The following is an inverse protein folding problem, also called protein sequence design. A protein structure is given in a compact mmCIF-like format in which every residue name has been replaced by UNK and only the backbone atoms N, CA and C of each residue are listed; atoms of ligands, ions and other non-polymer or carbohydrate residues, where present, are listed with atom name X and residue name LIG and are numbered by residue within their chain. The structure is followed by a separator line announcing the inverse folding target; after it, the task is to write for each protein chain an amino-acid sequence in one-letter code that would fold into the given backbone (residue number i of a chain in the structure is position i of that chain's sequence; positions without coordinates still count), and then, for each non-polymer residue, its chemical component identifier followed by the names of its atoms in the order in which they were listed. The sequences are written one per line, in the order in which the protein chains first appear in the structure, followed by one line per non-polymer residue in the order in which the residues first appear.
data_IF_431180355570
#
_entry.id   IF_431180355570
#
_cell.length_a   1.000
_cell.length_b   1.000
_cell.length_c   1.000
_cell.angle_alpha   90.00
_cell.angle_beta   90.00
_cell.angle_gamma   90.00
#
_symmetry.space_group_name_H-M   'P 1'
#
loop_
_entity.id
_entity.type
_entity.pdbx_description
1 polymer ?
#
# COMPACT_ATOMS: atom_id res chain seq x y z
N UNK A 1 -25.05 22.17 20.19
CA UNK A 1 -23.19 22.09 21.13
C UNK A 1 -22.18 22.83 20.59
N UNK A 2 -21.51 23.16 20.60
CA UNK A 2 -20.85 24.65 20.30
C UNK A 2 -19.38 23.93 20.85
N UNK A 3 -18.77 23.48 19.95
CA UNK A 3 -17.24 22.39 20.36
C UNK A 3 -16.07 23.99 20.16
N UNK A 4 -16.15 25.25 19.65
CA UNK A 4 -15.38 26.38 19.97
C UNK A 4 -15.57 26.85 21.25
N UNK A 5 -16.60 27.23 21.84
CA UNK A 5 -17.03 27.57 23.01
C UNK A 5 -16.24 26.52 24.56
N UNK A 6 -16.56 25.03 23.98
CA UNK A 6 -15.74 24.34 25.09
C UNK A 6 -14.54 24.12 25.16
N UNK A 7 -13.82 24.49 23.68
CA UNK A 7 -12.36 24.79 23.68
C UNK A 7 -11.86 25.72 24.35
N UNK A 8 -12.84 27.03 24.24
CA UNK A 8 -12.16 27.89 24.43
C UNK A 8 -12.20 27.94 26.17
N UNK A 9 -13.04 27.49 26.78
CA UNK A 9 -13.32 27.03 28.36
C UNK A 9 -12.43 26.18 29.16
N UNK A 10 -11.81 25.21 28.24
CA UNK A 10 -10.88 24.26 28.81
C UNK A 10 -9.60 24.89 27.77
N UNK A 11 -8.87 25.12 27.83
CA UNK A 11 -7.56 25.59 27.25
C UNK A 11 -6.61 24.73 27.00
N UNK A 12 -6.46 24.55 28.51
CA UNK A 12 -5.21 22.94 28.59
C UNK A 12 -5.58 21.79 28.30
N UNK A 13 -7.49 21.17 28.21
CA UNK A 13 -7.38 20.26 27.68
C UNK A 13 -7.26 20.25 26.01
N UNK A 14 -7.83 21.23 25.63
CA UNK A 14 -7.70 21.33 23.94
C UNK A 14 -6.08 21.31 23.50
N UNK A 15 -5.05 22.16 24.24
CA UNK A 15 -3.66 21.85 23.83
C UNK A 15 -3.24 20.66 23.84
N UNK A 16 -3.65 19.60 24.77
CA UNK A 16 -3.28 18.29 25.34
C UNK A 16 -3.89 17.66 24.15
N UNK A 17 -4.65 17.50 23.91
CA UNK A 17 -5.56 16.90 22.86
C UNK A 17 -4.66 17.07 21.50
N UNK A 18 -4.22 18.72 21.15
CA UNK A 18 -3.85 18.81 19.95
C UNK A 18 -2.55 18.66 19.91
N UNK A 19 -1.73 18.47 21.06
CA UNK A 19 -0.25 17.75 21.24
C UNK A 19 -0.11 16.64 20.74
N UNK A 20 -1.39 15.73 21.58
CA UNK A 20 -1.33 14.21 21.33
C UNK A 20 -1.40 14.24 19.62
N UNK A 21 -2.31 14.75 18.77
CA UNK A 21 -2.52 14.14 17.75
C UNK A 21 -1.06 15.08 16.64
N UNK A 22 -0.36 15.76 17.30
CA UNK A 22 0.70 16.43 16.86
C UNK A 22 1.95 15.32 16.51
N UNK A 23 1.97 14.77 18.08
CA UNK A 23 2.89 14.01 18.40
C UNK A 23 2.96 12.69 17.81
N UNK A 24 1.64 11.96 17.70
CA UNK A 24 1.12 10.88 17.07
C UNK A 24 1.25 10.71 15.67
N UNK A 25 1.11 12.11 14.68
CA UNK A 25 0.99 12.30 13.50
C UNK A 25 2.56 12.34 13.02
N UNK A 26 3.40 13.18 14.14
CA UNK A 26 4.99 13.66 13.72
C UNK A 26 5.46 11.94 13.45
N UNK A 27 5.32 11.18 14.65
CA UNK A 27 5.89 9.91 14.58
C UNK A 27 5.23 9.24 13.37
N UNK A 28 3.77 8.64 13.11
CA UNK A 28 3.45 8.18 11.85
C UNK A 28 4.64 8.73 10.31
N UNK A 29 4.44 10.04 10.47
CA UNK A 29 5.10 10.98 9.27
C UNK A 29 6.10 10.31 9.32
N UNK A 30 7.41 10.26 10.48
CA UNK A 30 8.52 9.51 10.49
C UNK A 30 8.95 7.89 10.17
N UNK A 31 7.95 6.92 10.63
CA UNK A 31 7.93 5.47 10.26
C UNK A 31 7.21 5.57 9.34
N UNK A 32 7.18 6.21 7.95
CA UNK A 32 6.63 5.69 7.21
C UNK A 32 8.29 5.32 6.21
N UNK A 33 7.79 3.65 5.98
CA UNK A 33 9.51 3.34 5.54
C UNK A 33 9.14 3.74 4.16
N UNK A 34 10.04 4.52 3.33
CA UNK A 34 10.39 5.38 2.09
C UNK A 34 11.27 4.07 1.34
N UNK A 35 10.70 3.19 0.53
CA UNK A 35 11.43 2.18 -0.27
C UNK A 35 11.67 3.30 -1.45
N UNK A 36 13.54 3.27 -1.31
CA UNK A 36 13.43 4.02 -2.80
C UNK A 36 14.15 2.68 -4.09
N UNK A 37 13.81 1.82 -3.55
CA UNK A 37 13.43 0.71 -5.32
C UNK A 37 12.61 -0.52 -4.49
N UNK A 38 11.30 -0.22 -4.99
CA UNK A 38 10.24 -1.13 -5.11
C UNK A 38 10.69 -2.51 -6.06
N UNK A 39 10.42 -3.52 -5.27
CA UNK A 39 10.60 -4.94 -6.27
C UNK A 39 9.21 -4.70 -7.07
N UNK A 40 9.61 -4.48 -8.21
CA UNK A 40 9.16 -4.62 -9.44
C UNK A 40 8.71 -5.89 -9.52
N UNK A 41 8.12 -6.75 -9.40
CA UNK A 41 8.42 -8.31 -9.66
C UNK A 41 6.92 -8.02 -10.44
N UNK A 42 7.08 -7.90 -11.93
CA UNK A 42 6.34 -8.35 -13.02
C UNK A 42 6.31 -9.83 -13.02
N UNK A 43 4.50 -10.58 -12.99
CA UNK A 43 4.27 -11.74 -12.60
C UNK A 43 4.32 -12.31 -14.17
N UNK A 44 5.21 -12.45 -14.43
CA UNK A 44 5.99 -13.31 -16.13
C UNK A 44 5.42 -15.04 -15.79
N UNK A 45 4.00 -15.15 -15.90
CA UNK A 45 3.67 -16.77 -16.06
C UNK A 45 4.28 -17.43 -17.61
N UNK A 46 5.16 -18.28 -17.23
CA UNK A 46 5.40 -19.25 -18.45
C UNK A 46 4.58 -20.51 -18.23
N UNK A 47 4.28 -20.82 -19.12
CA UNK A 47 3.63 -21.80 -19.00
C UNK A 47 4.28 -22.54 -20.57
N UNK A 48 4.87 -23.75 -20.07
CA UNK A 48 5.85 -24.57 -20.87
C UNK A 48 5.00 -25.88 -20.96
N UNK A 49 4.64 -25.82 -22.35
CA UNK A 49 3.76 -27.30 -22.94
C UNK A 49 4.85 -28.03 -23.25
N UNK A 50 5.04 -29.24 -23.32
CA UNK A 50 5.65 -30.36 -23.96
C UNK A 50 4.94 -31.45 -24.52
N UNK A 51 4.78 -31.18 -26.00
CA UNK A 51 4.02 -32.50 -26.50
C UNK A 51 4.99 -33.06 -27.51
N UNK A 52 5.29 -34.23 -27.01
CA UNK A 52 6.44 -35.16 -27.87
C UNK A 52 5.37 -35.54 -29.07
N UNK A 53 6.57 -35.79 -30.15
CA UNK A 53 5.82 -36.06 -31.54
C UNK A 53 4.88 -35.38 -32.00
N UNK A 54 4.51 -34.18 -31.91
CA UNK A 54 4.05 -33.39 -32.69
C UNK A 54 4.75 -32.08 -33.50
N UNK A 55 4.22 -31.85 -34.96
CA UNK A 55 4.76 -30.55 -35.76
C UNK A 55 4.28 -29.47 -35.08
N UNK A 56 5.54 -28.93 -35.20
CA UNK A 56 5.33 -27.17 -34.42
C UNK A 56 3.60 -26.73 -34.83
N UNK A 57 3.52 -26.88 -36.15
CA UNK A 57 1.95 -26.53 -36.72
C UNK A 57 0.85 -27.21 -35.78
N UNK A 58 1.22 -28.50 -35.35
CA UNK A 58 -0.32 -28.84 -35.08
C UNK A 58 -0.54 -28.96 -33.46
N UNK A 59 0.61 -28.09 -32.50
CA UNK A 59 0.19 -27.39 -31.48
C UNK A 59 0.24 -26.29 -31.39
N UNK A 60 0.08 -25.51 -32.61
CA UNK A 60 -0.34 -24.27 -32.16
C UNK A 60 -1.87 -24.23 -32.26
N UNK A 61 -2.03 -25.25 -33.43
CA UNK A 61 -4.09 -25.41 -33.77
C UNK A 61 -4.49 -25.99 -32.76
N UNK A 62 -4.07 -27.05 -31.98
CA UNK A 62 -4.60 -27.89 -30.73
C UNK A 62 -4.34 -26.83 -29.66
N UNK A 63 -3.71 -26.29 -29.38
CA UNK A 63 -3.35 -25.81 -27.78
C UNK A 63 -3.40 -24.20 -27.42
N UNK A 64 -2.31 -23.56 -28.27
CA UNK A 64 -2.44 -22.08 -28.54
C UNK A 64 -3.82 -21.46 -28.90
#
# INVERSE_FOLDING_TARGET
MNLARSAVHRPVFTVMAALIVVILGGMSLYRIPVDLMPDVTYPTLSISTIYENASPAEIEELIT
#
